data_IF_568405026664
#
_entry.id   IF_568405026664
#
_cell.length_a   1.000
_cell.length_b   1.000
_cell.length_c   1.000
_cell.angle_alpha   90.00
_cell.angle_beta   90.00
_cell.angle_gamma   90.00
#
_symmetry.space_group_name_H-M   'P 1'
#
loop_
_entity.id
_entity.type
_entity.pdbx_description
1 polymer ?
#
# COMPACT_ATOMS: atom_id res chain seq x y z
N UNK A 1 -3.43 12.03 7.15
CA UNK A 1 -2.58 11.35 5.87
C UNK A 1 -4.17 11.11 5.11
N UNK A 2 -3.95 11.22 4.01
CA UNK A 2 -5.08 10.94 2.70
C UNK A 2 -4.42 9.62 2.25
N UNK A 3 -5.59 8.22 1.73
CA UNK A 3 -5.21 7.09 0.99
C UNK A 3 -5.80 7.41 -0.14
N UNK A 4 -5.30 6.72 -1.62
CA UNK A 4 -5.95 6.53 -2.71
C UNK A 4 -5.95 5.38 -3.23
N UNK A 5 -7.11 4.79 -3.53
CA UNK A 5 -7.27 3.58 -4.25
C UNK A 5 -6.46 2.68 -5.41
N UNK A 6 -6.25 1.63 -5.06
CA UNK A 6 -5.01 1.21 -6.50
C UNK A 6 -6.07 0.52 -7.38
N UNK A 7 -5.98 0.98 -8.36
CA UNK A 7 -6.50 0.42 -9.59
C UNK A 7 -5.77 0.04 -10.88
N UNK A 8 -5.99 -1.11 -11.23
CA UNK A 8 -4.92 -2.03 -12.61
C UNK A 8 -6.42 -1.78 -13.33
N UNK A 9 -6.09 -2.02 -14.79
CA UNK A 9 -7.08 -1.95 -15.53
C UNK A 9 -8.58 -1.47 -15.25
N UNK A 10 -8.52 -0.55 -14.72
CA UNK A 10 -10.13 0.04 -14.23
C UNK A 10 -10.31 -1.32 -12.89
N UNK A 11 -9.79 -2.08 -12.54
CA UNK A 11 -10.28 -2.90 -11.78
C UNK A 11 -9.63 -2.38 -10.04
N UNK A 12 -10.43 -2.14 -9.22
CA UNK A 12 -9.96 -1.54 -8.44
C UNK A 12 -9.32 -2.77 -7.03
N UNK A 13 -8.16 -2.66 -6.62
CA UNK A 13 -7.33 -3.60 -6.05
C UNK A 13 -7.68 -3.70 -4.26
N UNK A 14 -6.97 -4.91 -3.85
CA UNK A 14 -7.55 -4.50 -2.27
C UNK A 14 -6.19 -3.88 -1.15
N UNK A 15 -5.50 -2.83 -1.94
CA UNK A 15 -4.59 -1.97 -1.91
C UNK A 15 -4.76 -0.09 -1.86
N UNK A 16 -4.50 0.49 -0.71
CA UNK A 16 -4.64 1.69 -1.08
C UNK A 16 -2.94 2.16 -0.93
N UNK A 17 -2.57 3.47 -1.66
CA UNK A 17 -1.78 4.66 -1.36
C UNK A 17 -1.55 5.22 -0.16
N UNK A 18 -0.57 5.43 0.80
CA UNK A 18 -0.54 6.74 1.50
C UNK A 18 -0.26 7.77 0.56
N UNK A 19 -1.01 8.71 0.49
CA UNK A 19 -0.57 10.17 -0.67
C UNK A 19 0.99 11.03 0.32
N UNK A 20 1.13 10.37 1.44
CA UNK A 20 2.07 11.32 2.80
C UNK A 20 3.29 10.32 2.68
N UNK A 21 3.50 8.90 2.56
CA UNK A 21 4.68 8.22 2.76
C UNK A 21 5.02 7.29 1.75
N UNK A 22 3.78 7.44 0.41
CA UNK A 22 3.91 6.47 -0.49
C UNK A 22 3.88 5.31 -0.80
N UNK A 23 3.86 4.41 0.70
CA UNK A 23 3.95 3.26 0.65
C UNK A 23 2.47 2.74 0.85
N UNK A 24 2.05 1.05 0.08
CA UNK A 24 1.06 0.56 -0.67
C UNK A 24 0.84 -0.15 0.68
N UNK A 25 -0.45 -0.12 1.18
CA UNK A 25 -0.96 -0.98 2.15
C UNK A 25 -2.13 -1.42 1.83
N UNK A 26 -2.41 -2.64 2.41
CA UNK A 26 -3.85 -3.52 2.20
C UNK A 26 -4.49 -3.26 2.78
N UNK A 27 -5.77 -3.02 1.80
CA UNK A 27 -7.05 -2.20 2.12
C UNK A 27 -8.29 -3.32 1.86
N UNK A 28 -9.18 -4.33 2.54
CA UNK A 28 -10.30 -4.70 1.81
C UNK A 28 -11.18 -4.15 2.61
N UNK A 29 -12.40 -3.51 2.13
CA UNK A 29 -13.64 -2.67 2.36
C UNK A 29 -14.51 -4.00 3.56
N UNK A 30 -13.91 -5.23 3.37
CA UNK A 30 -15.10 -5.71 3.87
C UNK A 30 -14.32 -6.31 5.55
N UNK A 31 -13.16 -6.03 5.07
CA UNK A 31 -12.25 -6.39 6.52
C UNK A 31 -12.06 -5.22 7.63
N UNK A 32 -12.45 -4.39 6.79
CA UNK A 32 -12.75 -2.85 7.77
C UNK A 32 -11.00 -2.03 7.61
N UNK A 33 -11.10 -0.97 8.76
CA UNK A 33 -10.13 -0.18 8.15
C UNK A 33 -8.82 -0.28 9.51
N UNK A 34 -8.68 -1.02 10.30
CA UNK A 34 -7.70 -1.68 11.43
C UNK A 34 -6.61 -1.41 10.76
N UNK A 35 -5.68 -1.88 9.81
CA UNK A 35 -4.33 -1.47 9.10
C UNK A 35 -4.45 -0.31 8.59
N UNK A 36 -5.16 0.21 8.13
CA UNK A 36 -4.69 1.69 7.77
C UNK A 36 -4.54 2.97 9.37
N UNK A 37 -5.48 2.59 10.37
CA UNK A 37 -5.10 3.45 11.53
C UNK A 37 -4.19 3.02 12.15
N UNK A 38 -3.70 1.40 11.69
CA UNK A 38 -1.89 1.12 12.25
C UNK A 38 -0.72 2.04 11.61
N UNK A 39 -0.82 1.71 10.08
CA UNK A 39 -0.46 3.00 9.45
C UNK A 39 -0.31 4.76 9.77
N UNK A 40 -1.38 5.33 9.75
CA UNK A 40 -1.58 6.42 10.81
C UNK A 40 -1.01 6.69 11.53
N UNK A 41 -0.57 5.82 12.80
CA UNK A 41 -0.48 5.85 13.66
C UNK A 41 1.54 6.34 13.66
N UNK A 42 2.31 5.51 12.71
CA UNK A 42 3.65 4.93 12.25
C UNK A 42 3.70 6.32 10.80
N UNK A 43 3.13 6.53 10.08
CA UNK A 43 3.23 7.37 8.89
C UNK A 43 4.01 8.49 9.36
N UNK A 44 3.47 9.60 10.54
CA UNK A 44 4.09 10.95 10.80
C UNK A 44 5.98 10.82 11.55
N UNK A 45 5.79 9.29 11.19
CA UNK A 45 7.12 9.08 11.63
C UNK A 45 8.25 8.88 10.73
N UNK A 46 7.83 8.27 9.32
CA UNK A 46 8.25 8.35 8.52
C UNK A 46 8.70 9.61 7.67
N UNK A 47 9.83 10.39 8.24
CA UNK A 47 10.35 11.36 7.28
C UNK A 47 11.03 10.64 6.25
N UNK A 48 10.29 10.78 5.01
CA UNK A 48 10.98 10.87 3.28
C UNK A 48 12.79 10.20 3.83
N UNK A 49 12.89 8.91 4.60
CA UNK A 49 14.16 8.17 4.00
C UNK A 49 14.36 8.00 2.82
N UNK A 50 15.03 7.87 1.55
CA UNK A 50 14.90 7.49 0.60
C UNK A 50 15.41 6.18 0.48
N UNK A 51 14.55 5.19 1.54
CA UNK A 51 14.95 3.91 1.61
C UNK A 51 13.91 2.89 0.23
N UNK A 52 14.58 2.77 -0.78
CA UNK A 52 14.70 1.24 -1.44
C UNK A 52 13.59 0.76 -1.31
N UNK A 53 12.98 0.80 -3.04
CA UNK A 53 12.30 0.10 -3.31
C UNK A 53 12.76 -1.84 -2.82
N UNK A 54 12.16 -2.33 -1.41
CA UNK A 54 12.34 -3.42 -0.58
C UNK A 54 11.32 -4.13 -1.97
N UNK A 55 11.91 -4.80 -3.30
CA UNK A 55 11.46 -6.33 -3.56
C UNK A 55 10.11 -6.93 -4.04
N UNK A 56 9.30 -6.02 -5.02
CA UNK A 56 8.53 -6.74 -5.85
C UNK A 56 9.51 -8.18 -6.10
N UNK A 57 9.77 -9.45 -5.59
CA UNK A 57 10.54 -10.49 -5.84
C UNK A 57 9.62 -11.12 -5.81
N UNK A 58 8.88 -11.16 -7.80
CA UNK A 58 8.68 -12.34 -7.91
C UNK A 58 7.65 -13.45 -7.72
N UNK A 59 6.37 -12.99 -8.09
CA UNK A 59 5.41 -13.43 -8.22
C UNK A 59 4.62 -14.28 -9.53
N UNK A 60 5.06 -13.99 -10.60
CA UNK A 60 4.55 -14.12 -12.08
C UNK A 60 5.32 -15.31 -13.32
N UNK A 61 6.61 -15.82 -12.77
CA UNK A 61 7.31 -16.60 -13.67
C UNK A 61 7.08 -17.91 -13.28
N UNK A 62 5.99 -18.58 -13.02
CA UNK A 62 5.72 -20.57 -13.66
C UNK A 62 4.81 -19.82 -14.37
N UNK A 63 4.51 -19.84 -15.92
CA UNK A 63 3.74 -20.14 -16.75
C UNK A 63 4.34 -21.04 -17.44
N UNK A 64 3.80 -22.79 -17.01
CA UNK A 64 3.90 -23.64 -18.10
C UNK A 64 3.20 -25.14 -17.12
#
# INVERSE_FOLDING_TARGET
>A
PRFSLVFVNDVGQNFVICDKCRTIVTYKSSTGTGGLKKHLASCDKITLSNTTQSTITTYYTTSK
#
